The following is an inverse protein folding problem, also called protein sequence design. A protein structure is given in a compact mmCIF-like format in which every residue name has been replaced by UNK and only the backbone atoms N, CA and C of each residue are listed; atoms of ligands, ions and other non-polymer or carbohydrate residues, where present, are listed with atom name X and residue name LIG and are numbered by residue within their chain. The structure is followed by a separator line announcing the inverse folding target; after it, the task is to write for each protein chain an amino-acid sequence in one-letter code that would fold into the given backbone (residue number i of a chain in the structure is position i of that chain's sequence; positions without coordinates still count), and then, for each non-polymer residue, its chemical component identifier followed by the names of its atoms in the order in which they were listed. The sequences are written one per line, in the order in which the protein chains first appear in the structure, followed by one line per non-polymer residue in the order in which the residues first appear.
data_IF_013863187116
#
_entry.id   IF_013863187116
#
_cell.length_a   1.000
_cell.length_b   1.000
_cell.length_c   1.000
_cell.angle_alpha   90.00
_cell.angle_beta   90.00
_cell.angle_gamma   90.00
#
_symmetry.space_group_name_H-M   'P 1'
#
loop_
_entity.id
_entity.type
_entity.pdbx_description
1 polymer ?
#
# COMPACT_ATOMS: atom_id res chain seq x y z
N UNK A 1 3.00 -13.15 13.68
CA UNK A 1 3.24 -12.21 12.75
C UNK A 1 3.90 -11.25 12.36
N UNK A 2 4.72 -11.24 11.44
CA UNK A 2 5.55 -10.25 11.29
C UNK A 2 5.98 -9.50 10.05
N UNK A 3 6.03 -8.48 9.77
CA UNK A 3 6.06 -7.60 8.41
C UNK A 3 7.45 -6.68 8.11
N UNK A 4 8.56 -7.02 7.38
CA UNK A 4 10.08 -6.09 7.29
C UNK A 4 9.83 -5.64 5.93
N UNK A 5 10.57 -4.72 5.72
CA UNK A 5 11.17 -4.38 4.68
C UNK A 5 12.46 -3.58 4.19
N UNK A 6 12.84 -3.95 3.35
CA UNK A 6 14.75 -3.71 3.16
C UNK A 6 14.52 -2.11 2.26
N UNK A 7 13.93 -1.50 1.90
CA UNK A 7 13.28 -0.50 1.71
C UNK A 7 13.15 0.91 2.81
N UNK A 8 13.72 0.61 3.69
CA UNK A 8 14.03 1.57 5.11
C UNK A 8 15.03 1.55 5.64
N UNK A 9 15.39 3.03 5.73
CA UNK A 9 16.89 2.91 6.14
C UNK A 9 16.56 4.35 7.50
N UNK A 10 17.71 3.72 8.36
CA UNK A 10 17.01 4.80 9.51
C UNK A 10 15.41 5.57 10.28
N UNK A 11 14.80 4.47 9.74
CA UNK A 11 12.75 5.04 10.02
C UNK A 11 13.02 5.23 8.83
N UNK A 12 13.22 5.83 7.62
CA UNK A 12 12.69 6.27 6.76
C UNK A 12 13.04 5.89 5.69
N UNK A 13 11.33 5.69 4.54
CA UNK A 13 11.50 5.17 3.59
C UNK A 13 12.16 5.40 2.57
N UNK A 14 12.98 5.12 1.55
CA UNK A 14 14.12 5.26 0.99
C UNK A 14 13.06 5.88 -0.01
N UNK A 15 14.22 7.28 -0.91
CA UNK A 15 14.00 7.90 -1.54
C UNK A 15 12.64 7.65 -3.14
N UNK A 16 13.38 6.74 -3.11
CA UNK A 16 13.20 5.80 -4.76
C UNK A 16 11.52 5.56 -4.66
N UNK A 17 11.35 5.21 -3.49
CA UNK A 17 9.76 4.80 -3.21
C UNK A 17 8.36 5.73 -3.29
N UNK A 18 8.89 7.23 -3.33
CA UNK A 18 8.11 8.36 -3.41
C UNK A 18 8.81 9.50 -4.15
N UNK A 19 8.16 10.51 -4.06
CA UNK A 19 8.50 12.11 -5.04
C UNK A 19 10.38 12.35 -5.21
N UNK A 20 11.00 11.59 -4.32
CA UNK A 20 12.45 11.97 -4.61
C UNK A 20 12.72 10.70 -5.63
N UNK A 21 11.94 9.69 -5.92
CA UNK A 21 12.25 8.84 -7.14
C UNK A 21 12.07 9.66 -8.44
N UNK A 22 12.73 8.57 -9.54
CA UNK A 22 12.56 8.58 -11.07
C UNK A 22 11.72 8.61 -11.84
N UNK A 23 10.95 7.22 -11.14
CA UNK A 23 9.74 6.84 -11.81
C UNK A 23 8.45 6.99 -11.77
N UNK A 24 8.12 8.11 -12.55
CA UNK A 24 6.97 8.84 -12.37
C UNK A 24 5.78 8.81 -13.66
N UNK A 25 4.45 8.86 -13.22
CA UNK A 25 3.28 8.75 -14.13
C UNK A 25 3.73 10.23 -14.79
N UNK A 26 2.73 10.16 -15.93
CA UNK A 26 2.34 11.42 -16.43
C UNK A 26 2.13 12.88 -15.68
N UNK A 27 1.34 12.14 -14.49
CA UNK A 27 0.71 13.31 -13.74
C UNK A 27 1.92 13.56 -12.58
N UNK A 28 3.08 12.89 -12.60
CA UNK A 28 3.97 12.90 -11.77
C UNK A 28 3.79 12.37 -10.41
N UNK A 29 2.88 11.13 -10.44
CA UNK A 29 2.69 10.15 -9.26
C UNK A 29 3.72 9.06 -8.92
N UNK A 30 4.51 8.87 -8.07
CA UNK A 30 5.62 7.85 -7.33
C UNK A 30 5.04 6.92 -7.99
N UNK A 31 5.95 5.58 -9.07
CA UNK A 31 4.82 4.56 -9.03
C UNK A 31 5.63 3.11 -8.55
N UNK A 32 7.09 3.25 -8.25
CA UNK A 32 8.03 2.39 -7.71
C UNK A 32 7.52 2.25 -6.56
N UNK A 33 6.93 0.80 -6.40
CA UNK A 33 6.68 -0.07 -5.25
C UNK A 33 7.63 -0.17 -4.01
N UNK A 34 7.36 -0.37 -2.83
CA UNK A 34 7.93 -0.82 -1.79
C UNK A 34 8.04 -2.38 -1.69
N UNK A 35 9.36 -2.52 -1.44
CA UNK A 35 9.49 -4.15 -1.21
C UNK A 35 8.97 -4.20 0.28
N UNK A 36 8.36 -5.79 0.57
CA UNK A 36 8.38 -6.11 1.59
C UNK A 36 8.36 -8.11 1.73
N UNK A 37 8.68 -8.36 3.33
CA UNK A 37 8.64 -9.85 3.82
C UNK A 37 7.43 -9.67 5.08
N UNK A 38 6.79 -10.89 4.97
CA UNK A 38 5.66 -11.32 5.83
C UNK A 38 6.49 -12.42 5.95
N UNK A 39 6.79 -12.44 7.64
CA UNK A 39 7.20 -13.62 8.66
C UNK A 39 6.30 -14.07 9.32
N UNK A 40 6.23 -15.35 9.91
CA UNK A 40 5.62 -16.35 10.76
C UNK A 40 4.11 -15.97 11.04
N UNK A 41 3.60 -16.11 9.61
CA UNK A 41 2.04 -15.86 9.52
C UNK A 41 1.45 -17.03 10.09
N UNK A 42 0.14 -17.06 10.84
CA UNK A 42 -0.50 -18.36 11.32
C UNK A 42 -0.79 -19.15 10.65
N UNK A 43 -0.59 -20.25 11.31
CA UNK A 43 -1.37 -21.86 10.49
C UNK A 43 -2.82 -21.16 10.09
N UNK A 44 -3.16 -22.05 9.04
CA UNK A 44 -4.68 -21.86 8.42
C UNK A 44 -4.41 -20.09 7.55
N UNK A 45 -3.56 -19.74 7.13
CA UNK A 45 -3.31 -18.27 6.84
C UNK A 45 -3.51 -18.92 4.73
N UNK A 46 -4.85 -18.49 4.19
CA UNK A 46 -4.71 -18.32 2.70
C UNK A 46 -4.31 -17.64 1.78
N UNK A 47 -4.35 -15.73 2.19
CA UNK A 47 -4.49 -14.65 1.84
C UNK A 47 -3.79 -14.00 2.44
N UNK A 48 -3.09 -12.78 1.95
CA UNK A 48 -3.18 -11.70 2.65
C UNK A 48 -3.81 -10.22 2.11
N UNK A 49 -4.24 -9.40 2.64
CA UNK A 49 -4.93 -8.19 2.32
C UNK A 49 -3.32 -7.01 2.88
N UNK A 50 -3.28 -6.37 1.97
CA UNK A 50 -2.73 -5.31 2.16
C UNK A 50 -2.40 -3.62 1.97
N UNK A 51 -2.39 -3.21 3.03
CA UNK A 51 -2.37 -1.73 2.77
C UNK A 51 -1.42 -0.46 2.97
N UNK A 52 -1.34 0.41 2.40
CA UNK A 52 -0.03 1.27 2.70
C UNK A 52 -1.07 2.78 2.64
N UNK A 53 -0.72 3.10 3.62
CA UNK A 53 -1.75 4.42 4.08
C UNK A 53 -0.87 5.59 5.00
N UNK A 54 -1.66 6.87 4.89
CA UNK A 54 -0.94 8.05 5.63
C UNK A 54 -2.31 9.01 6.13
N UNK A 55 -1.74 8.95 7.39
CA UNK A 55 -3.33 9.28 8.39
C UNK A 55 -2.19 10.81 8.48
N UNK A 56 -1.40 10.78 8.18
CA UNK A 56 -0.75 12.95 8.43
C UNK A 56 -1.49 13.31 7.64
N UNK A 57 -1.73 13.10 6.22
CA UNK A 57 -2.22 13.51 5.00
C UNK A 57 -3.89 14.26 5.80
N UNK A 58 -4.57 13.52 6.83
CA UNK A 58 -5.57 14.55 7.31
C UNK A 58 -5.78 15.74 7.25
N UNK A 59 -4.85 16.81 8.04
CA UNK A 59 -4.59 17.81 7.88
C UNK A 59 -4.43 18.79 6.48
N UNK A 60 -4.10 18.06 5.69
CA UNK A 60 -3.78 18.43 4.38
C UNK A 60 -4.83 18.16 3.61
N UNK A 61 -6.00 17.39 3.44
CA UNK A 61 -6.90 16.84 2.22
C UNK A 61 -8.14 16.57 2.78
N UNK A 62 -8.36 16.76 3.80
CA UNK A 62 -9.27 15.81 5.05
C UNK A 62 -9.98 14.46 4.85
N UNK A 63 -8.62 13.33 4.63
CA UNK A 63 -9.13 11.74 5.23
C UNK A 63 -7.38 11.70 5.00
N UNK A 64 -7.61 10.30 5.13
CA UNK A 64 -6.21 9.30 5.16
C UNK A 64 -5.92 9.21 3.52
N UNK A 65 -4.63 9.21 3.13
CA UNK A 65 -4.63 8.90 1.68
C UNK A 65 -4.06 7.78 1.47
N UNK A 66 -5.04 7.19 0.51
CA UNK A 66 -4.60 5.28 0.41
C UNK A 66 -3.31 5.17 -0.72
N UNK A 67 -2.09 4.99 -0.27
CA UNK A 67 -1.23 4.80 -1.34
C UNK A 67 -1.22 3.47 -1.85
N UNK A 68 -1.72 2.29 -1.42
CA UNK A 68 -1.74 0.90 -2.28
C UNK A 68 -2.56 -0.18 -1.34
N UNK A 69 -3.32 -0.67 -2.14
CA UNK A 69 -4.34 -1.78 -1.45
C UNK A 69 -3.92 -3.15 -2.25
N UNK A 70 -3.92 -4.36 -1.61
CA UNK A 70 -4.26 -5.21 -2.07
C UNK A 70 -4.76 -6.65 -1.48
N UNK A 71 -5.62 -7.33 -2.42
CA UNK A 71 -6.10 -8.59 -1.89
C UNK A 71 -5.54 -9.70 -2.62
N UNK A 72 -6.04 -11.08 -1.70
CA UNK A 72 -5.57 -12.11 -2.15
C UNK A 72 -4.33 -12.60 -2.79
N UNK A 73 -3.02 -12.20 -1.97
CA UNK A 73 -2.19 -12.32 -2.12
C UNK A 73 -1.57 -13.63 -1.52
N UNK A 74 -0.82 -14.13 -2.10
CA UNK A 74 -0.70 -15.74 -1.56
C UNK A 74 0.90 -15.89 -1.63
N UNK A 75 2.02 -14.90 -1.64
CA UNK A 75 3.30 -15.35 -1.59
C UNK A 75 3.51 -14.32 -0.04
N UNK A 76 4.48 -14.56 0.52
CA UNK A 76 4.87 -13.86 1.93
C UNK A 76 6.13 -12.57 1.67
N UNK A 77 6.70 -12.63 0.21
CA UNK A 77 7.72 -11.68 -0.12
C UNK A 77 7.06 -11.28 -1.53
N UNK A 78 7.08 -9.81 -1.48
CA UNK A 78 7.23 -8.97 -2.56
C UNK A 78 8.35 -7.66 -2.80
N UNK A 79 9.19 -8.24 -3.97
CA UNK A 79 10.11 -7.60 -4.30
C UNK A 79 9.72 -5.62 -4.53
N UNK A 80 11.07 -5.22 -4.91
CA UNK A 80 10.61 -3.68 -4.72
C UNK A 80 9.94 -3.29 -6.39
N UNK A 81 8.93 -2.54 -6.78
CA UNK A 81 8.40 -2.00 -8.61
C UNK A 81 7.21 -3.70 -8.17
N UNK A 82 7.31 -4.04 -7.61
CA UNK A 82 6.05 -5.41 -7.70
C UNK A 82 4.73 -4.86 -8.56
N UNK A 83 4.49 -3.81 -8.14
CA UNK A 83 3.06 -3.08 -8.13
C UNK A 83 2.76 -3.11 -10.22
N UNK A 84 3.85 -2.81 -11.11
CA UNK A 84 4.58 -2.39 -12.53
C UNK A 84 4.65 -3.72 -13.48
N UNK A 85 5.16 -4.69 -12.23
CA UNK A 85 5.62 -5.59 -12.78
C UNK A 85 5.14 -7.01 -12.97
N UNK A 86 4.25 -7.39 -11.51
CA UNK A 86 3.27 -8.54 -11.82
C UNK A 86 2.05 -8.05 -11.62
N UNK A 87 1.71 -8.72 -13.14
CA UNK A 87 0.03 -8.97 -13.59
C UNK A 87 -0.43 -9.43 -12.64
N UNK A 88 -0.24 -10.92 -11.65
CA UNK A 88 -1.00 -11.51 -10.75
C UNK A 88 -1.21 -10.64 -9.71
N UNK A 89 -1.07 -9.26 -9.55
CA UNK A 89 -1.59 -8.55 -7.93
C UNK A 89 -2.73 -8.65 -8.50
N UNK A 90 -3.73 -8.27 -7.45
CA UNK A 90 -5.10 -7.84 -7.20
C UNK A 90 -4.88 -6.17 -6.74
N UNK A 91 -4.68 -5.39 -7.16
CA UNK A 91 -4.50 -3.87 -6.89
C UNK A 91 -5.84 -3.54 -6.88
N UNK A 92 -6.10 -2.88 -5.43
CA UNK A 92 -7.58 -1.72 -5.66
C UNK A 92 -7.10 -0.41 -5.67
N UNK A 93 -8.20 0.29 -6.14
CA UNK A 93 -8.28 2.03 -5.94
C UNK A 93 -7.73 2.83 -5.00
N UNK A 94 -6.59 3.79 -5.26
CA UNK A 94 -5.72 4.72 -4.28
C UNK A 94 -6.53 5.51 -4.42
N UNK A 95 -6.18 6.81 -3.28
CA UNK A 95 -6.70 8.08 -3.37
C UNK A 95 -6.01 8.78 -4.22
N UNK A 96 -5.35 8.49 -4.80
CA UNK A 96 -4.88 9.09 -6.56
C UNK A 96 -5.98 9.60 -7.72
N UNK A 97 -7.28 8.63 -7.05
CA UNK A 97 -8.57 8.64 -8.19
C UNK A 97 -9.36 9.24 -6.49
N UNK A 98 -9.66 10.74 -6.06
CA UNK A 98 -10.63 11.05 -5.16
C UNK A 98 -11.20 12.79 -5.41
N UNK A 99 -11.03 12.97 -4.96
CA UNK A 99 -11.62 14.26 -5.08
C UNK A 99 -10.45 15.66 -4.94
N UNK A 100 -9.20 15.23 -4.65
CA UNK A 100 -8.15 15.71 -4.79
C UNK A 100 -7.03 15.49 -5.33
N UNK A 101 -7.53 14.36 -6.39
CA UNK A 101 -6.32 14.05 -7.51
C UNK A 101 -7.39 13.40 -8.60
N UNK A 102 -7.22 13.49 -9.63
CA UNK A 102 -7.82 13.50 -10.98
C UNK A 102 -7.78 12.38 -11.76
N UNK A 103 -6.59 10.84 -11.45
CA UNK A 103 -6.67 10.11 -11.88
C UNK A 103 -7.46 9.29 -11.89
N UNK A 104 -7.85 8.44 -13.06
CA UNK A 104 -8.88 7.32 -13.62
C UNK A 104 -9.06 6.38 -12.80
N UNK A 105 -9.88 5.32 -12.30
CA UNK A 105 -9.58 4.37 -11.16
C UNK A 105 -8.48 3.15 -12.05
N UNK A 106 -8.56 2.94 -13.32
CA UNK A 106 -7.56 2.31 -13.97
C UNK A 106 -5.85 2.64 -13.33
N UNK A 107 -5.57 3.91 -13.69
CA UNK A 107 -4.48 4.36 -13.23
C UNK A 107 -3.92 4.43 -11.99
N UNK A 108 -5.01 4.81 -10.94
CA UNK A 108 -5.40 4.88 -9.32
C UNK A 108 -5.10 3.11 -8.83
N UNK A 109 -5.53 2.13 -9.86
CA UNK A 109 -5.14 0.90 -9.31
C UNK A 109 -4.02 0.57 -9.24
N UNK A 110 -3.28 0.71 -8.59
CA UNK A 110 -1.85 0.54 -8.56
C UNK A 110 -1.12 1.23 -7.36
N UNK A 111 0.42 0.81 -7.04
CA UNK A 111 0.87 2.11 -6.16
C UNK A 111 1.30 3.20 -6.57
N UNK A 112 0.84 4.35 -5.88
CA UNK A 112 1.02 5.45 -5.41
C UNK A 112 2.02 5.89 -4.63
N UNK A 113 3.32 6.57 -5.10
CA UNK A 113 4.27 6.87 -3.77
C UNK A 113 4.43 7.61 -3.15
N UNK A 114 4.85 7.95 -2.07
CA UNK A 114 4.56 8.86 -0.86
C UNK A 114 5.45 10.27 -1.18
N UNK A 115 4.36 11.23 -0.91
CA UNK A 115 4.65 12.43 -1.17
C UNK A 115 3.94 13.98 -0.75
N UNK A 116 4.62 13.83 0.84
CA UNK A 116 3.78 15.13 1.94
C UNK A 116 4.70 15.80 1.63
N UNK A 117 3.48 16.81 1.25
CA UNK A 117 3.74 18.31 0.93
C UNK A 117 3.81 19.60 2.27
N UNK A 118 3.68 19.45 3.25
CA UNK A 118 4.09 20.08 4.80
C UNK A 118 5.25 19.72 5.22
N UNK A 119 4.96 18.54 5.52
CA UNK A 119 6.21 18.40 6.51
C UNK A 119 6.17 16.80 6.02
N UNK A 120 7.62 15.72 7.19
CA UNK A 120 7.63 14.14 7.26
C UNK A 120 6.40 13.94 7.47
N UNK A 121 5.93 13.09 6.87
CA UNK A 121 4.44 12.13 7.26
C UNK A 121 4.64 10.69 7.32
N UNK A 122 3.91 9.72 8.34
CA UNK A 122 4.28 8.40 8.58
C UNK A 122 3.47 7.63 7.77
N UNK A 123 3.96 6.83 6.92
CA UNK A 123 3.11 6.01 6.36
C UNK A 123 3.33 4.48 6.92
N UNK A 124 2.22 3.96 7.28
CA UNK A 124 1.75 2.45 7.36
C UNK A 124 1.91 1.52 6.57
N UNK A 125 2.52 0.38 6.46
CA UNK A 125 2.26 -0.60 5.84
C UNK A 125 1.19 -1.27 6.85
N UNK A 126 0.34 -1.78 6.48
CA UNK A 126 -0.75 -2.68 7.06
C UNK A 126 -1.15 -4.26 6.66
N UNK A 127 -1.03 -5.33 7.29
CA UNK A 127 -0.74 -6.46 6.42
C UNK A 127 -1.76 -7.75 7.57
N UNK A 128 -2.86 -7.84 6.63
CA UNK A 128 -3.97 -8.67 7.06
C UNK A 128 -3.57 -10.26 6.98
N UNK A 129 -3.56 -11.36 7.97
CA UNK A 129 -3.44 -12.99 7.30
C UNK A 129 -4.79 -13.05 7.16
N UNK A 130 -5.32 -14.03 5.99
CA UNK A 130 -6.87 -14.39 6.23
C UNK A 130 -6.89 -15.34 5.67
N UNK A 131 -8.33 -16.07 7.07
CA UNK A 131 -8.19 -17.88 6.58
C UNK A 131 -9.14 -18.28 5.21
N UNK A 132 -9.64 -16.72 4.36
CA UNK A 132 -10.04 -17.27 2.94
C UNK A 132 -9.26 -16.75 2.02
N UNK A 133 -9.90 -16.18 0.79
CA UNK A 133 -9.42 -15.26 -0.51
C UNK A 133 -10.89 -14.63 -0.88
N UNK A 134 -10.68 -13.31 -0.56
CA UNK A 134 -12.05 -12.33 -0.53
C UNK A 134 -12.16 -12.14 -2.03
N UNK A 135 -11.61 -12.86 -3.00
CA UNK A 135 -11.90 -12.65 -4.58
C UNK A 135 -12.28 -11.26 -5.46
N UNK A 136 -12.12 -10.24 -4.53
CA UNK A 136 -12.32 -8.86 -5.03
C UNK A 136 -11.35 -8.46 -6.49
N UNK A 137 -12.38 -7.63 -7.23
CA UNK A 137 -11.68 -7.50 -8.30
C UNK A 137 -10.75 -6.51 -8.96
N UNK A 138 -9.74 -6.59 -9.33
CA UNK A 138 -8.92 -5.17 -9.71
C UNK A 138 -9.95 -4.15 -10.01
N UNK A 139 -9.07 -2.60 -8.84
CA UNK A 139 -9.68 -1.69 -8.92
C UNK A 139 -10.93 -1.12 -7.62
N UNK A 140 -11.04 -2.58 -6.83
CA UNK A 140 -11.75 -2.53 -5.40
C UNK A 140 -11.70 -1.40 -4.48
N UNK A 141 -12.32 -0.34 -4.03
CA UNK A 141 -12.13 0.34 -3.08
C UNK A 141 -12.19 -0.43 -1.83
N UNK A 142 -11.54 0.76 -0.75
CA UNK A 142 -10.53 0.29 0.62
C UNK A 142 -11.70 -0.25 1.36
N UNK A 143 -13.37 0.45 0.90
CA UNK A 143 -14.27 -0.52 1.79
C UNK A 143 -14.57 -1.75 2.09
N UNK A 144 -14.81 -1.93 0.52
CA UNK A 144 -15.02 -3.29 0.13
C UNK A 144 -13.88 -4.10 0.53
N UNK A 145 -12.34 -3.93 0.35
CA UNK A 145 -11.31 -4.59 1.27
C UNK A 145 -11.92 -4.99 2.89
N UNK A 146 -11.90 -3.37 3.34
CA UNK A 146 -12.61 -3.63 5.03
C UNK A 146 -13.97 -4.06 5.19
N UNK A 147 -14.41 -4.38 4.26
CA UNK A 147 -16.10 -5.26 4.47
C UNK A 147 -15.72 -6.69 4.33
N UNK A 148 -14.86 -6.83 3.15
CA UNK A 148 -13.87 -8.40 3.04
C UNK A 148 -13.23 -9.29 4.37
N UNK A 149 -12.59 -8.21 4.82
CA UNK A 149 -11.30 -8.57 6.03
C UNK A 149 -12.84 -8.69 7.47
N UNK A 150 -13.84 -8.86 7.27
CA UNK A 150 -14.67 -8.79 8.53
C UNK A 150 -15.01 -10.69 9.05
N UNK A 151 -14.32 -11.07 10.38
CA UNK A 151 -14.34 -12.40 10.62
C UNK A 151 -13.66 -13.46 10.02
N UNK A 152 -12.80 -12.63 8.26
CA UNK A 152 -11.81 -13.61 8.19
C UNK A 152 -10.13 -13.49 8.46
N UNK A 153 -9.73 -12.36 9.52
CA UNK A 153 -8.67 -11.88 9.53
C UNK A 153 -7.93 -13.02 11.12
N UNK A 154 -7.16 -13.63 10.68
CA UNK A 154 -6.57 -14.68 11.38
C UNK A 154 -5.49 -13.33 12.56
N UNK A 155 -4.86 -12.76 11.67
CA UNK A 155 -3.61 -11.55 12.18
C UNK A 155 -3.53 -10.35 11.62
N UNK A 156 -2.92 -9.57 12.05
CA UNK A 156 -2.75 -8.13 11.87
C UNK A 156 -1.08 -7.70 12.10
N UNK A 157 -0.76 -6.94 11.33
CA UNK A 157 0.85 -6.46 11.76
C UNK A 157 0.71 -5.06 10.82
N UNK A 158 1.97 -4.20 11.65
CA UNK A 158 1.95 -3.20 11.19
C UNK A 158 3.37 -2.71 10.74
N UNK A 159 3.97 -2.27 10.17
CA UNK A 159 5.24 -1.85 9.89
C UNK A 159 4.92 -0.26 9.16
N UNK A 160 5.80 1.00 10.01
CA UNK A 160 5.58 2.25 9.95
C UNK A 160 6.72 2.84 9.96
N UNK A 161 7.15 3.78 9.19
CA UNK A 161 8.16 4.59 8.69
C UNK A 161 7.77 6.35 7.80
N UNK A 162 8.86 6.88 8.42
CA UNK A 162 8.90 8.16 7.82
C UNK A 162 9.08 8.21 6.28
N UNK A 163 8.41 9.19 5.74
CA UNK A 163 8.83 10.23 4.68
C UNK A 163 9.11 11.27 4.37
N UNK A 164 10.05 12.02 3.92
CA UNK A 164 10.40 12.77 4.40
C UNK A 164 9.78 13.90 2.99
N UNK A 165 9.50 15.28 3.80
CA UNK A 165 9.04 16.07 3.14
C UNK A 165 10.03 17.19 1.85
N UNK A 166 11.32 17.22 2.95
CA UNK A 166 11.96 17.71 1.94
C UNK A 166 13.62 17.38 1.32
#
# INVERSE_FOLDING_TARGET
MKVTSTGIANGYWEDRFGKFGTELSAEGTPLRSIPFKIEDAPEGTVSFAVVLDDVDAIPVCGFTWIHWALCDLTVTELPEDASRHDPSLIQGCTSFHSVASDESIEEASRYGGMAPPDKDHQYDLSVYALDCKLNLKPGFYLNELIHGLRGHVLSHTRLSAMYRAK
#
